data_IF_732950922512
#
_entry.id   IF_732950922512
#
_cell.length_a   1.000
_cell.length_b   1.000
_cell.length_c   1.000
_cell.angle_alpha   90.00
_cell.angle_beta   90.00
_cell.angle_gamma   90.00
#
_symmetry.space_group_name_H-M   'P 1'
#
loop_
_entity.id
_entity.type
_entity.pdbx_description
1 polymer ?
#
# COMPACT_ATOMS: atom_id res chain seq x y z
N UNK A 1 -3.86 -0.35 -22.96
CA UNK A 1 -4.24 -0.23 -22.36
C UNK A 1 -3.73 -0.25 -21.51
N UNK A 2 -3.64 -0.57 -21.25
CA UNK A 2 -3.18 -0.39 -20.73
C UNK A 2 -2.67 -0.19 -20.36
N UNK A 3 -1.92 -0.41 -20.49
CA UNK A 3 -1.29 -0.34 -19.71
C UNK A 3 -1.86 0.28 -19.40
N UNK A 4 -2.27 0.58 -18.96
CA UNK A 4 -2.78 1.04 -19.20
C UNK A 4 -3.09 1.00 -18.21
N UNK A 5 -2.61 1.25 -18.01
CA UNK A 5 -2.36 0.98 -17.64
C UNK A 5 -1.65 1.09 -16.92
N UNK A 6 -1.35 1.03 -16.75
CA UNK A 6 -0.69 0.86 -15.96
C UNK A 6 -0.33 2.02 -16.15
N UNK A 7 0.35 2.02 -15.26
CA UNK A 7 0.29 3.38 -15.02
C UNK A 7 0.19 4.17 -15.92
N UNK A 8 0.00 4.39 -16.71
CA UNK A 8 -0.31 4.86 -17.52
C UNK A 8 -0.50 5.97 -17.37
N UNK A 9 -2.19 5.53 -16.56
CA UNK A 9 -2.46 6.38 -16.64
C UNK A 9 -2.52 7.74 -16.39
N UNK A 10 -1.04 7.79 -15.62
CA UNK A 10 -0.47 8.95 -14.86
C UNK A 10 -0.62 9.74 -16.16
N UNK A 11 -0.72 9.69 -17.04
CA UNK A 11 -0.76 10.82 -18.01
C UNK A 11 0.66 11.36 -18.03
N UNK A 12 1.54 10.67 -17.68
CA UNK A 12 2.95 11.26 -18.11
C UNK A 12 3.87 10.84 -19.23
N UNK A 13 4.14 11.74 -20.06
CA UNK A 13 5.38 11.37 -20.96
C UNK A 13 6.44 10.73 -20.59
N UNK A 14 6.71 9.09 -21.13
CA UNK A 14 7.68 8.63 -20.34
C UNK A 14 9.07 8.86 -20.96
N UNK A 15 9.87 9.49 -20.39
CA UNK A 15 10.82 9.84 -21.13
C UNK A 15 11.92 8.46 -21.03
N UNK A 16 11.98 7.94 -22.68
CA UNK A 16 12.71 7.26 -22.88
C UNK A 16 13.86 7.34 -22.92
N UNK A 17 14.57 8.26 -23.07
CA UNK A 17 16.41 8.60 -23.42
C UNK A 17 17.14 8.05 -22.28
N UNK A 18 16.34 7.68 -21.25
CA UNK A 18 17.05 6.29 -20.44
C UNK A 18 16.08 5.35 -19.86
N UNK A 19 16.19 4.72 -20.23
CA UNK A 19 15.25 3.28 -19.31
C UNK A 19 14.99 3.59 -17.65
N UNK A 20 16.07 3.97 -17.25
CA UNK A 20 15.97 3.94 -15.51
C UNK A 20 15.07 4.98 -15.08
N UNK A 21 14.69 6.27 -15.64
CA UNK A 21 13.59 7.36 -15.54
C UNK A 21 12.63 6.63 -15.87
N UNK A 22 12.30 6.03 -16.72
CA UNK A 22 11.02 5.32 -17.14
C UNK A 22 10.62 4.08 -15.80
N UNK A 23 11.40 3.62 -15.42
CA UNK A 23 10.95 2.60 -14.69
C UNK A 23 11.03 3.02 -13.29
N UNK A 24 11.95 3.88 -12.91
CA UNK A 24 11.56 4.64 -11.61
C UNK A 24 10.32 5.69 -11.44
N UNK A 25 9.55 5.96 -12.52
CA UNK A 25 8.51 6.28 -12.52
C UNK A 25 7.58 5.71 -12.01
N UNK A 26 7.62 3.73 -12.85
CA UNK A 26 6.56 3.17 -12.61
C UNK A 26 6.94 2.56 -11.18
N UNK A 27 7.91 2.69 -10.66
CA UNK A 27 7.82 1.81 -9.65
C UNK A 27 7.35 2.89 -8.57
N UNK A 28 7.15 4.49 -8.84
CA UNK A 28 6.96 5.23 -7.82
C UNK A 28 5.47 5.25 -8.09
N UNK A 29 5.01 5.12 -9.30
CA UNK A 29 3.39 4.89 -9.44
C UNK A 29 3.06 3.73 -8.59
N UNK A 30 3.51 2.26 -8.66
CA UNK A 30 2.93 1.39 -7.73
C UNK A 30 2.99 2.22 -6.51
N UNK A 31 4.21 2.62 -5.83
CA UNK A 31 4.18 3.27 -4.42
C UNK A 31 3.21 3.69 -4.06
N UNK A 32 3.01 4.84 -4.67
CA UNK A 32 1.93 5.38 -4.33
C UNK A 32 0.45 4.79 -5.02
N UNK A 33 0.38 4.09 -5.11
CA UNK A 33 -0.98 3.46 -5.59
C UNK A 33 -1.24 2.22 -4.48
N UNK A 34 -0.17 2.10 -3.77
CA UNK A 34 -0.15 0.78 -2.69
C UNK A 34 -0.44 2.27 -0.83
N UNK A 35 0.30 3.21 -1.21
CA UNK A 35 -0.15 3.99 0.16
C UNK A 35 -1.65 4.77 0.04
N UNK A 36 -2.10 4.52 -1.21
CA UNK A 36 -3.52 5.07 -1.49
C UNK A 36 -4.39 4.07 -1.26
N UNK A 37 -4.09 2.84 -1.88
CA UNK A 37 -5.38 1.74 -1.28
C UNK A 37 -4.83 1.98 0.05
N UNK A 38 -3.71 2.02 0.82
CA UNK A 38 -4.37 1.74 2.26
C UNK A 38 -4.81 2.88 2.85
N UNK A 39 -4.74 4.03 2.66
CA UNK A 39 -5.46 5.40 3.55
C UNK A 39 -6.56 5.93 3.19
N UNK A 40 -7.49 4.73 2.21
CA UNK A 40 -8.20 4.78 1.59
C UNK A 40 -9.55 4.00 2.30
N UNK A 41 -10.22 4.65 2.89
CA UNK A 41 -11.24 3.70 4.05
C UNK A 41 -12.45 3.03 2.89
N UNK A 42 -12.60 1.93 3.54
CA UNK A 42 -13.90 1.06 2.33
C UNK A 42 -14.73 1.96 2.87
N UNK A 43 -15.93 2.72 1.28
CA UNK A 43 -16.94 3.17 1.80
C UNK A 43 -16.57 4.78 1.26
N UNK A 44 -15.23 4.80 1.47
CA UNK A 44 -15.07 6.53 1.29
C UNK A 44 -15.52 7.17 -0.06
N UNK A 45 -15.17 6.12 -0.98
CA UNK A 45 -15.52 6.39 -2.33
C UNK A 45 -16.59 6.22 -2.72
N UNK A 46 -17.48 7.33 -3.44
CA UNK A 46 -18.79 7.13 -4.02
C UNK A 46 -18.90 6.38 -5.46
N UNK A 47 -17.66 6.35 -6.22
CA UNK A 47 -17.79 5.55 -7.51
C UNK A 47 -17.24 4.29 -7.35
N UNK A 48 -16.41 4.14 -6.11
CA UNK A 48 -16.20 2.91 -5.84
C UNK A 48 -16.25 2.47 -4.60
N UNK A 49 -17.18 2.50 -3.76
CA UNK A 49 -17.58 2.36 -2.49
C UNK A 49 -16.48 1.11 -2.18
N UNK A 50 -16.73 0.18 -2.87
CA UNK A 50 -15.43 -1.20 -2.04
C UNK A 50 -14.16 -1.31 -2.17
N UNK A 51 -13.86 0.28 -2.83
CA UNK A 51 -12.35 0.83 -2.88
C UNK A 51 -11.74 1.01 -1.41
N UNK A 52 -9.95 0.59 -1.12
CA UNK A 52 -9.39 1.15 -0.12
C UNK A 52 -9.31 -0.39 0.99
N UNK A 53 -9.11 -0.02 2.16
CA UNK A 53 -8.56 -1.49 2.88
C UNK A 53 -9.46 -0.81 4.53
N UNK A 54 -9.21 -1.74 4.89
CA UNK A 54 -10.04 -2.01 6.18
C UNK A 54 -9.17 -1.40 7.25
N UNK A 55 -8.15 -1.35 7.72
CA UNK A 55 -7.18 -0.19 8.09
C UNK A 55 -7.82 0.29 9.23
N UNK A 56 -8.80 1.27 8.95
CA UNK A 56 -9.06 2.03 9.65
C UNK A 56 -10.19 1.64 10.92
N UNK A 57 -10.33 0.45 10.41
CA UNK A 57 -11.55 0.04 11.74
C UNK A 57 -10.80 -0.30 13.13
N UNK A 58 -9.52 0.01 12.76
CA UNK A 58 -8.32 -0.54 13.95
C UNK A 58 -7.73 1.11 14.18
N UNK A 59 -8.46 2.15 14.00
CA UNK A 59 -7.72 3.44 14.80
C UNK A 59 -8.27 3.26 16.02
N UNK A 60 -9.02 3.24 16.85
CA UNK A 60 -9.18 3.03 18.12
C UNK A 60 -8.92 1.70 18.59
N UNK A 61 -8.40 0.92 18.02
CA UNK A 61 -8.23 -0.30 18.97
C UNK A 61 -6.93 -0.04 19.47
N UNK A 62 -6.56 -0.75 20.34
CA UNK A 62 -5.20 -0.63 21.41
C UNK A 62 -4.09 -1.54 20.42
N UNK A 63 -2.77 -0.67 20.74
CA UNK A 63 -1.45 -1.01 19.93
C UNK A 63 -0.62 -2.39 20.61
N UNK A 64 -1.31 -3.32 20.26
CA UNK A 64 -0.78 -4.57 20.93
C UNK A 64 -0.73 -5.78 19.37
N UNK A 65 -0.54 -6.84 20.51
CA UNK A 65 -0.13 -7.75 18.94
C UNK A 65 -1.66 -8.01 17.98
N UNK A 66 -2.34 -8.25 18.98
CA UNK A 66 -4.27 -8.56 18.14
C UNK A 66 -4.18 -7.48 16.93
N UNK A 67 -4.16 -6.40 17.70
CA UNK A 67 -4.25 -5.23 16.50
C UNK A 67 -3.23 -5.38 15.05
N UNK A 68 -1.87 -5.55 15.14
CA UNK A 68 -0.63 -5.78 14.48
C UNK A 68 -1.35 -7.06 13.88
N UNK A 69 -2.07 -7.88 14.15
CA UNK A 69 -2.38 -9.22 13.31
C UNK A 69 -3.41 -8.77 12.47
N UNK A 70 -4.66 -7.69 12.47
CA UNK A 70 -5.48 -7.80 12.12
C UNK A 70 -4.69 -6.80 10.92
N UNK A 71 -4.07 -6.14 11.32
CA UNK A 71 -3.84 -4.57 10.37
C UNK A 71 -2.82 -5.93 9.42
N UNK A 72 -2.11 -6.38 9.44
CA UNK A 72 -1.51 -7.26 8.50
C UNK A 72 -2.72 -8.08 7.52
N UNK A 73 -3.56 -8.54 8.48
CA UNK A 73 -4.99 -9.25 7.29
C UNK A 73 -5.52 -8.01 6.16
N UNK A 74 -5.46 -6.96 7.12
CA UNK A 74 -6.51 -5.76 6.04
C UNK A 74 -5.47 -5.33 4.99
N UNK A 75 -4.05 -5.26 5.36
CA UNK A 75 -2.92 -4.83 4.29
C UNK A 75 -3.63 -6.09 2.95
N UNK A 76 -3.12 -7.19 3.64
CA UNK A 76 -2.91 -8.25 2.70
C UNK A 76 -3.80 -8.35 1.66
N UNK A 77 -5.72 -8.09 2.21
CA UNK A 77 -6.65 -8.14 1.65
C UNK A 77 -6.93 -7.51 0.75
N UNK A 78 -6.28 -6.28 1.23
CA UNK A 78 -6.54 -5.01 -0.18
C UNK A 78 -5.79 -5.11 -1.10
N UNK A 79 -4.16 -5.14 -0.89
CA UNK A 79 -3.15 -5.10 -1.78
C UNK A 79 -3.59 -6.07 -2.50
N UNK A 80 -4.16 -7.46 -2.78
CA UNK A 80 -4.23 -8.77 -3.35
C UNK A 80 -5.35 -8.13 -3.99
N UNK A 81 -6.60 -7.21 -3.47
CA UNK A 81 -7.27 -6.82 -4.41
C UNK A 81 -7.35 -5.69 -5.24
N UNK A 82 -6.60 -4.83 -5.11
CA UNK A 82 -6.78 -3.83 -5.75
C UNK A 82 -5.29 -3.14 -6.61
N UNK A 83 -4.12 -3.57 -6.14
CA UNK A 83 -3.05 -3.39 -6.40
C UNK A 83 -2.44 -5.26 -7.49
N UNK A 84 -2.64 -5.59 -8.57
CA UNK A 84 -2.38 -6.82 -8.95
C UNK A 84 -1.06 -7.07 -9.49
N UNK A 85 -0.37 -5.78 -9.88
CA UNK A 85 0.96 -5.80 -10.48
C UNK A 85 2.37 -5.91 -9.26
N UNK A 86 1.31 -6.26 -8.36
CA UNK A 86 2.72 -7.02 -7.27
C UNK A 86 2.09 -8.03 -6.73
N UNK A 87 3.38 -8.83 -6.62
CA UNK A 87 3.11 -10.02 -5.38
C UNK A 87 3.57 -9.68 -4.13
N UNK A 88 2.86 -10.10 -3.35
CA UNK A 88 3.22 -9.76 -1.49
C UNK A 88 4.30 -10.82 -1.32
N UNK A 89 5.28 -10.42 -0.55
CA UNK A 89 6.04 -11.33 0.01
C UNK A 89 6.20 -11.70 1.53
N UNK A 90 5.55 -10.33 2.16
CA UNK A 90 5.55 -10.73 3.62
C UNK A 90 5.38 -9.61 3.90
N UNK A 91 4.07 -9.04 4.76
CA UNK A 91 3.48 -8.05 5.19
C UNK A 91 4.00 -8.30 7.16
N UNK A 92 4.58 -7.22 8.00
CA UNK A 92 4.89 -7.00 9.36
C UNK A 92 4.29 -6.03 9.68
N UNK A 93 4.00 -5.81 11.10
CA UNK A 93 3.31 -4.65 11.60
C UNK A 93 3.69 -4.78 13.12
N UNK A 94 4.56 -3.89 13.68
CA UNK A 94 4.98 -3.62 14.72
C UNK A 94 5.01 -2.21 15.57
N UNK A 95 4.62 -2.24 16.84
CA UNK A 95 4.75 -0.33 17.44
C UNK A 95 5.82 -0.31 17.20
N UNK A 96 5.34 1.23 17.17
CA UNK A 96 6.32 2.06 16.67
C UNK A 96 7.35 2.13 18.54
N UNK A 97 8.33 2.57 18.65
CA UNK A 97 9.51 2.70 19.89
C UNK A 97 9.16 3.67 20.19
N UNK A 98 9.06 4.92 19.44
CA UNK A 98 9.06 6.26 20.28
C UNK A 98 7.49 6.47 20.09
N UNK A 99 7.04 6.05 19.15
CA UNK A 99 5.63 7.20 19.29
C UNK A 99 4.32 5.63 19.31
N UNK A 100 3.92 5.74 20.50
CA UNK A 100 2.78 4.70 21.33
C UNK A 100 1.74 4.31 20.54
N UNK A 101 1.28 5.65 19.94
CA UNK A 101 0.36 5.52 18.44
C UNK A 101 0.57 4.99 17.21
N UNK A 102 1.27 4.51 17.27
CA UNK A 102 1.74 4.62 15.36
C UNK A 102 2.36 2.73 15.45
N UNK A 103 1.67 2.36 14.49
CA UNK A 103 1.92 1.11 14.23
C UNK A 103 2.64 0.81 12.55
N UNK A 104 3.86 0.56 12.68
CA UNK A 104 4.44 0.64 11.58
C UNK A 104 4.18 -0.92 10.44
N UNK A 105 3.85 -0.75 9.66
CA UNK A 105 3.33 -1.56 8.78
C UNK A 105 4.38 -1.73 7.92
N UNK A 106 5.20 -2.91 7.38
CA UNK A 106 6.18 -3.43 6.48
C UNK A 106 5.32 -4.32 5.91
N UNK A 107 5.89 -4.00 4.30
CA UNK A 107 5.37 -4.65 3.23
C UNK A 107 6.40 -4.72 2.36
N UNK A 108 6.87 -6.12 2.20
CA UNK A 108 7.90 -6.35 1.28
C UNK A 108 7.01 -7.43 -0.09
N UNK A 109 7.15 -6.19 -1.26
CA UNK A 109 6.37 -6.41 -1.98
C UNK A 109 7.31 -6.80 -3.68
N UNK A 110 7.11 -7.91 -4.71
CA UNK A 110 7.88 -7.62 -6.18
C UNK A 110 6.88 -7.41 -6.94
N UNK A 111 7.57 -6.19 -7.87
CA UNK A 111 6.83 -6.01 -8.77
C UNK A 111 6.77 -7.01 -9.94
N UNK A 112 5.72 -7.24 -10.68
CA UNK A 112 6.05 -8.66 -11.19
C UNK A 112 6.33 -8.69 -12.87
N UNK A 113 6.30 -7.22 -12.98
CA UNK A 113 6.66 -6.95 -14.62
C UNK A 113 8.38 -6.70 -14.75
N UNK A 114 9.21 -6.16 -13.72
CA UNK A 114 10.32 -6.32 -13.45
C UNK A 114 10.98 -7.23 -13.01
N UNK A 115 10.28 -7.74 -11.94
CA UNK A 115 10.67 -8.72 -11.06
C UNK A 115 12.01 -8.32 -10.11
N UNK A 116 11.53 -7.08 -9.61
CA UNK A 116 12.36 -6.07 -8.79
C UNK A 116 11.29 -5.98 -6.80
N UNK A 117 12.40 -6.43 -6.43
CA UNK A 117 11.54 -6.23 -4.79
C UNK A 117 11.70 -4.73 -4.07
N UNK A 118 11.03 -4.68 -3.48
CA UNK A 118 10.93 -3.52 -2.57
C UNK A 118 10.14 -3.46 -1.18
N UNK A 119 10.61 -2.84 0.15
CA UNK A 119 10.30 -2.55 1.32
C UNK A 119 9.61 -1.08 1.55
N UNK A 120 8.39 -1.31 1.47
CA UNK A 120 7.79 -0.11 2.06
C UNK A 120 7.30 -0.43 3.63
N UNK A 121 7.48 0.86 4.17
CA UNK A 121 6.63 0.83 5.33
C UNK A 121 5.78 1.82 5.12
N UNK A 122 4.37 1.05 6.20
CA UNK A 122 3.49 2.20 5.90
C UNK A 122 3.04 2.48 7.36
N UNK A 123 3.08 4.31 8.01
CA UNK A 123 2.91 4.09 9.59
C UNK A 123 1.16 4.35 9.50
N UNK A 124 0.93 3.87 10.62
CA UNK A 124 -0.50 3.74 10.39
C UNK A 124 -0.97 4.36 12.44
N UNK A 125 -1.44 5.12 12.46
CA UNK A 125 -1.79 5.99 13.39
C UNK A 125 -3.34 5.24 14.25
N UNK A 126 -3.25 5.10 15.24
CA UNK A 126 -4.48 4.80 16.65
C UNK A 126 -4.43 5.19 17.15
N UNK A 127 -5.74 5.78 17.27
CA UNK A 127 -6.42 7.11 18.24
C UNK A 127 -6.91 6.55 19.56
N UNK A 128 -6.04 5.86 19.90
CA UNK A 128 -6.74 5.04 21.84
C UNK A 128 -6.90 6.01 22.34
N UNK A 129 -7.94 6.26 23.44
CA UNK A 129 -8.02 6.66 23.93
C UNK A 129 -6.98 6.82 25.59
#
# INVERSE_FOLDING_TARGET
>A
MDMDFLGVGLGFPLRIEDGKIAWSEYEDSIRESIMLILGTSIGERVMRPDFGSGLHELVFSTNDTSTASFAIFHVEEALKKWEPRIELMKVDANADKQEVNRLNISIEYRIMSSNTRYNLVYPFYIESE
#
